data_IF_326671236155
#
_entry.id   IF_326671236155
#
_cell.length_a   1.000
_cell.length_b   1.000
_cell.length_c   1.000
_cell.angle_alpha   90.00
_cell.angle_beta   90.00
_cell.angle_gamma   90.00
#
_symmetry.space_group_name_H-M   'P 1'
#
loop_
_entity.id
_entity.type
_entity.pdbx_description
1 polymer ?
#
# COMPACT_ATOMS: atom_id res chain seq x y z
N UNK A 1 15.52 -43.93 -30.02
CA UNK A 1 14.14 -43.83 -30.39
C UNK A 1 13.83 -42.53 -30.08
N UNK A 2 14.12 -41.49 -31.02
CA UNK A 2 13.18 -40.04 -30.69
C UNK A 2 13.44 -39.17 -29.13
N UNK A 3 14.02 -38.97 -28.98
CA UNK A 3 14.10 -37.09 -28.22
C UNK A 3 13.06 -36.89 -29.43
N UNK A 4 11.97 -36.07 -28.31
CA UNK A 4 10.67 -35.50 -29.08
C UNK A 4 11.12 -34.40 -28.51
N UNK A 5 11.17 -33.34 -29.19
CA UNK A 5 11.61 -31.96 -29.44
C UNK A 5 9.86 -31.24 -29.04
N UNK A 6 9.96 -31.83 -27.70
CA UNK A 6 8.77 -30.76 -26.98
C UNK A 6 9.28 -28.82 -26.35
N UNK A 7 8.66 -28.50 -27.83
CA UNK A 7 8.74 -26.92 -27.92
C UNK A 7 8.81 -26.53 -26.28
N UNK A 8 10.17 -26.17 -25.66
CA UNK A 8 9.96 -25.34 -24.44
C UNK A 8 10.05 -23.85 -24.63
N UNK A 9 8.61 -23.68 -25.49
CA UNK A 9 8.41 -21.90 -25.20
C UNK A 9 7.91 -21.31 -24.15
N UNK A 10 7.43 -22.15 -23.71
CA UNK A 10 6.74 -21.83 -21.85
C UNK A 10 7.88 -21.79 -20.39
N UNK A 11 9.51 -21.57 -21.05
CA UNK A 11 10.27 -21.91 -19.51
C UNK A 11 10.96 -20.07 -19.93
N UNK A 12 11.07 -19.36 -18.96
CA UNK A 12 11.63 -18.00 -18.73
C UNK A 12 12.50 -17.87 -17.12
N UNK A 13 13.39 -17.25 -17.32
CA UNK A 13 14.37 -17.32 -16.47
C UNK A 13 13.66 -16.82 -14.93
N UNK A 14 12.64 -15.85 -15.50
CA UNK A 14 11.79 -14.91 -14.85
C UNK A 14 10.82 -15.88 -14.09
N UNK A 15 10.32 -16.89 -14.21
CA UNK A 15 9.11 -17.74 -13.61
C UNK A 15 10.02 -19.12 -13.49
N UNK A 16 11.05 -18.92 -13.11
CA UNK A 16 11.67 -20.18 -12.32
C UNK A 16 11.34 -19.46 -10.70
N UNK A 17 11.25 -21.32 -9.96
CA UNK A 17 11.36 -21.21 -8.27
C UNK A 17 12.55 -19.94 -7.89
N UNK A 18 11.96 -19.40 -6.84
CA UNK A 18 13.04 -18.81 -5.99
C UNK A 18 14.20 -19.83 -5.13
N UNK A 19 15.45 -19.54 -5.31
CA UNK A 19 16.54 -20.57 -5.06
C UNK A 19 15.72 -20.50 -3.46
N UNK A 20 16.02 -21.73 -2.53
CA UNK A 20 16.05 -22.09 -1.32
C UNK A 20 16.84 -20.78 -0.38
N UNK A 21 18.10 -20.74 -0.81
CA UNK A 21 18.84 -19.87 -0.24
C UNK A 21 18.83 -18.41 -0.10
N UNK A 22 17.61 -18.04 -1.17
CA UNK A 22 17.46 -16.35 -1.21
C UNK A 22 15.72 -16.66 0.11
N UNK A 23 15.42 -17.18 0.24
CA UNK A 23 14.04 -17.40 1.30
C UNK A 23 14.42 -16.47 2.89
N UNK A 24 15.19 -15.04 2.77
CA UNK A 24 15.36 -14.51 3.96
C UNK A 24 14.74 -14.22 4.86
N UNK A 25 12.96 -13.94 4.32
CA UNK A 25 11.74 -13.21 4.78
C UNK A 25 11.73 -13.98 6.22
N UNK A 26 11.68 -13.83 7.12
CA UNK A 26 11.26 -14.10 8.25
C UNK A 26 9.66 -13.26 8.69
N UNK A 27 9.05 -13.73 9.88
CA UNK A 27 8.01 -13.40 9.95
C UNK A 27 7.78 -11.99 10.66
N UNK A 28 8.82 -11.33 11.44
CA UNK A 28 9.06 -10.19 11.59
C UNK A 28 8.79 -9.06 10.25
N UNK A 29 9.86 -9.61 8.94
CA UNK A 29 9.78 -9.00 7.48
C UNK A 29 8.28 -8.83 7.39
N UNK A 30 7.57 -10.25 7.27
CA UNK A 30 6.01 -10.00 7.39
C UNK A 30 5.27 -9.03 7.90
N UNK A 31 5.21 -9.21 9.53
CA UNK A 31 4.67 -7.99 9.82
C UNK A 31 4.71 -6.47 9.11
N UNK A 32 5.96 -6.22 8.88
CA UNK A 32 6.61 -4.79 8.56
C UNK A 32 5.87 -4.47 7.05
N UNK A 33 5.98 -5.80 6.36
CA UNK A 33 5.54 -5.40 5.08
C UNK A 33 4.06 -5.69 5.07
N UNK A 34 3.23 -5.62 5.60
CA UNK A 34 1.67 -6.10 5.73
C UNK A 34 1.50 -4.78 6.87
N UNK A 35 2.09 -3.94 7.61
CA UNK A 35 2.03 -3.02 8.29
C UNK A 35 2.18 -1.66 7.09
N UNK A 36 3.16 -1.48 6.54
CA UNK A 36 3.22 -0.42 5.47
C UNK A 36 1.99 -1.15 4.64
N UNK A 37 1.64 -1.96 4.05
CA UNK A 37 0.39 -2.19 2.75
C UNK A 37 -0.80 -1.54 3.29
N UNK A 38 -1.09 -2.06 4.88
CA UNK A 38 -2.41 -1.25 5.20
C UNK A 38 -2.36 -0.02 5.35
N UNK A 39 -1.27 0.34 5.86
CA UNK A 39 -1.28 2.01 6.67
C UNK A 39 -0.97 2.92 4.76
N UNK A 40 -2.30 2.54 4.23
CA UNK A 40 -2.34 4.09 3.00
C UNK A 40 -3.19 4.59 3.49
N UNK A 41 -3.16 6.01 3.08
CA UNK A 41 -3.91 7.05 2.32
C UNK A 41 -5.25 6.80 2.48
N UNK A 42 -5.43 5.46 1.42
CA UNK A 42 -6.89 5.45 0.58
C UNK A 42 -7.49 4.81 1.86
N UNK A 43 -6.92 3.93 2.47
CA UNK A 43 -7.23 3.54 3.96
C UNK A 43 -7.82 4.09 4.96
N UNK A 44 -7.15 5.24 5.11
CA UNK A 44 -7.62 6.42 6.06
C UNK A 44 -8.75 7.24 5.39
N UNK A 45 -8.61 7.69 4.03
CA UNK A 45 -9.75 8.63 3.40
C UNK A 45 -10.91 7.39 3.89
N UNK A 46 -11.10 6.37 3.92
CA UNK A 46 -12.11 5.32 3.41
C UNK A 46 -13.01 5.10 4.89
N UNK A 47 -11.96 5.17 5.83
CA UNK A 47 -12.68 5.31 7.42
C UNK A 47 -12.81 6.63 7.79
N UNK A 48 -12.20 7.80 7.24
CA UNK A 48 -13.01 8.89 7.66
C UNK A 48 -14.23 9.25 6.83
N UNK A 49 -14.47 8.37 5.68
CA UNK A 49 -15.84 9.15 4.49
C UNK A 49 -16.62 7.83 5.71
N UNK A 50 -16.57 7.05 6.32
CA UNK A 50 -17.86 6.06 7.14
C UNK A 50 -17.86 6.59 8.41
N UNK A 51 -17.13 7.58 9.00
CA UNK A 51 -17.76 8.51 10.29
C UNK A 51 -18.25 9.47 9.30
N UNK A 52 -17.82 10.16 8.60
CA UNK A 52 -18.09 11.55 8.23
C UNK A 52 -19.34 11.87 7.53
N UNK A 53 -19.15 10.38 6.76
CA UNK A 53 -20.75 10.86 5.53
C UNK A 53 -21.70 9.39 5.83
N UNK A 54 -21.41 8.56 6.10
CA UNK A 54 -22.51 7.81 6.61
C UNK A 54 -22.93 7.91 8.44
N UNK A 55 -22.09 8.43 9.22
CA UNK A 55 -22.69 8.99 10.51
C UNK A 55 -22.63 7.19 11.21
N UNK A 56 -21.55 6.23 10.56
CA UNK A 56 -21.31 4.91 11.74
C UNK A 56 -21.00 5.37 12.98
N UNK A 57 -21.25 4.60 14.00
CA UNK A 57 -21.08 4.10 15.33
C UNK A 57 -19.55 3.38 15.09
N UNK A 58 -18.47 4.18 15.51
CA UNK A 58 -17.04 3.74 16.19
C UNK A 58 -17.18 1.73 16.09
N UNK A 59 -18.04 1.21 16.80
CA UNK A 59 -18.66 0.05 17.56
C UNK A 59 -18.36 -0.92 16.23
N UNK A 60 -19.34 -0.61 15.25
CA UNK A 60 -19.87 -1.05 13.90
C UNK A 60 -18.73 -1.37 12.80
N UNK A 61 -18.14 0.42 12.19
CA UNK A 61 -16.92 0.43 11.89
C UNK A 61 -15.73 -0.28 12.31
N UNK A 62 -15.23 -0.32 13.98
CA UNK A 62 -14.47 -1.42 14.29
C UNK A 62 -14.51 -2.82 14.25
N UNK A 63 -15.53 -3.18 14.43
CA UNK A 63 -16.10 -4.51 14.21
C UNK A 63 -16.24 -4.83 12.90
N UNK A 64 -16.72 -4.39 12.00
CA UNK A 64 -16.55 -4.96 10.76
C UNK A 64 -15.41 -4.59 10.08
N UNK A 65 -14.33 -4.01 10.39
CA UNK A 65 -13.14 -3.75 10.19
C UNK A 65 -12.51 -5.51 10.51
N UNK A 66 -12.67 -5.68 12.12
CA UNK A 66 -12.04 -6.84 12.29
C UNK A 66 -12.87 -8.13 11.77
N UNK A 67 -13.58 -8.08 11.35
CA UNK A 67 -14.17 -9.30 10.42
C UNK A 67 -13.75 -9.30 9.29
N UNK A 68 -13.69 -8.20 8.58
CA UNK A 68 -12.60 -8.12 7.06
C UNK A 68 -11.11 -8.63 7.40
N UNK A 69 -10.60 -7.81 8.23
CA UNK A 69 -9.00 -8.30 8.06
C UNK A 69 -8.86 -9.66 8.21
N UNK A 70 -9.83 -10.38 9.37
CA UNK A 70 -10.32 -11.98 9.52
C UNK A 70 -10.02 -12.64 8.39
N UNK A 71 -11.03 -12.16 7.28
CA UNK A 71 -11.22 -12.94 6.15
C UNK A 71 -10.11 -12.96 4.95
N UNK A 72 -9.58 -11.15 5.30
CA UNK A 72 -8.51 -11.26 4.49
C UNK A 72 -7.11 -12.24 4.81
N UNK A 73 -7.07 -12.02 5.98
CA UNK A 73 -5.51 -13.18 6.66
C UNK A 73 -6.32 -14.43 6.33
N UNK A 74 -7.50 -15.11 6.30
CA UNK A 74 -7.82 -16.65 6.02
C UNK A 74 -7.63 -16.62 4.68
N UNK A 75 -8.07 -16.10 3.70
CA UNK A 75 -7.77 -15.83 2.02
C UNK A 75 -6.44 -15.81 1.71
N UNK A 76 -5.73 -14.84 2.09
CA UNK A 76 -4.12 -14.64 1.81
C UNK A 76 -3.32 -15.46 2.19
N UNK A 77 -3.80 -16.77 3.38
CA UNK A 77 -3.11 -17.94 4.31
C UNK A 77 -3.09 -18.87 3.13
N UNK A 78 -4.58 -18.85 2.39
CA UNK A 78 -4.56 -20.02 1.65
C UNK A 78 -4.02 -20.06 0.48
N UNK A 79 -3.78 -19.28 0.15
CA UNK A 79 -3.48 -18.47 -1.80
C UNK A 79 -1.46 -18.29 -1.26
N UNK A 80 -1.46 -17.81 -0.18
CA UNK A 80 0.14 -17.53 -0.30
C UNK A 80 1.00 -18.79 0.03
N UNK A 81 0.90 -19.97 1.07
CA UNK A 81 1.11 -21.16 1.19
C UNK A 81 1.91 -21.68 0.32
N UNK A 82 0.67 -22.03 -0.61
CA UNK A 82 1.62 -22.87 -1.66
C UNK A 82 3.00 -22.03 -2.53
N UNK A 83 2.43 -21.17 -2.85
CA UNK A 83 3.34 -20.17 -3.70
C UNK A 83 4.76 -19.85 -2.33
N UNK A 84 4.55 -19.42 -0.83
CA UNK A 84 5.64 -19.76 -0.59
C UNK A 84 6.43 -20.54 -0.34
N UNK A 85 5.94 -21.64 -0.42
CA UNK A 85 6.59 -23.34 -0.26
C UNK A 85 7.50 -23.44 -1.71
N UNK A 86 6.71 -23.52 -2.34
CA UNK A 86 7.07 -23.64 -4.00
C UNK A 86 7.88 -22.68 -4.95
N UNK A 87 7.92 -21.40 -3.92
CA UNK A 87 8.55 -20.06 -4.64
C UNK A 87 8.09 -19.75 -6.25
N UNK A 88 7.06 -20.50 -6.40
CA UNK A 88 6.84 -20.31 -8.02
C UNK A 88 5.65 -18.65 -8.24
N UNK A 89 6.18 -18.34 -9.34
CA UNK A 89 5.08 -17.19 -9.25
C UNK A 89 3.49 -17.12 -9.60
N UNK A 90 2.47 -16.34 -9.33
CA UNK A 90 1.50 -16.79 -9.41
C UNK A 90 0.75 -16.94 -10.80
N UNK A 91 1.21 -16.76 -11.42
CA UNK A 91 0.59 -16.92 -13.21
C UNK A 91 1.27 -18.27 -13.27
N UNK A 92 2.18 -18.94 -13.04
CA UNK A 92 2.69 -20.52 -13.12
C UNK A 92 1.49 -20.75 -12.08
N UNK A 93 1.49 -20.65 -10.89
CA UNK A 93 0.80 -21.54 -9.74
C UNK A 93 -0.68 -21.20 -10.80
N UNK A 94 -1.67 -20.55 -10.86
CA UNK A 94 -2.93 -20.59 -11.76
C UNK A 94 -2.79 -21.42 -13.00
N UNK A 95 -1.78 -21.80 -13.47
CA UNK A 95 -2.08 -22.75 -14.79
C UNK A 95 -2.43 -24.20 -13.87
N UNK A 96 -2.44 -24.84 -12.29
CA UNK A 96 -2.62 -25.70 -12.20
C UNK A 96 -4.12 -26.10 -12.48
N UNK A 97 -4.89 -24.64 -12.22
CA UNK A 97 -6.56 -24.66 -11.49
C UNK A 97 -7.08 -24.70 -13.28
N UNK A 98 -6.50 -23.36 -13.99
CA UNK A 98 -6.99 -22.83 -15.15
C UNK A 98 -6.87 -23.32 -16.38
N UNK A 99 -6.12 -24.32 -16.17
CA UNK A 99 -4.82 -24.65 -17.68
C UNK A 99 -4.04 -23.09 -18.14
N UNK A 100 -2.84 -23.26 -19.35
CA UNK A 100 -2.00 -22.11 -19.73
C UNK A 100 -2.90 -20.77 -19.96
N UNK A 101 -4.09 -21.42 -21.10
CA UNK A 101 -4.68 -19.89 -21.54
C UNK A 101 -5.50 -19.32 -20.51
N UNK A 102 -5.93 -19.92 -19.62
CA UNK A 102 -6.76 -19.17 -18.40
C UNK A 102 -5.81 -18.64 -17.87
N UNK A 103 -4.82 -18.96 -17.16
CA UNK A 103 -3.91 -18.20 -16.38
C UNK A 103 -3.04 -17.09 -17.09
N UNK A 104 -3.22 -17.15 -18.27
CA UNK A 104 -2.60 -15.92 -19.01
C UNK A 104 -3.74 -14.50 -18.96
N UNK A 105 -4.75 -14.88 -19.54
CA UNK A 105 -5.38 -14.29 -19.13
C UNK A 105 -5.91 -13.28 -17.80
N UNK A 106 -6.20 -14.41 -17.02
CA UNK A 106 -6.10 -13.71 -15.04
C UNK A 106 -5.23 -13.19 -14.82
N UNK A 107 -3.54 -13.47 -15.14
CA UNK A 107 -2.88 -12.88 -15.12
C UNK A 107 -2.51 -11.59 -15.22
N UNK A 108 -2.42 -11.42 -16.58
CA UNK A 108 -2.63 -10.09 -16.85
C UNK A 108 -3.96 -8.62 -16.96
N UNK A 109 -5.13 -9.71 -16.52
CA UNK A 109 -5.76 -8.73 -15.82
C UNK A 109 -5.95 -7.94 -14.63
N UNK A 110 -5.27 -9.13 -13.84
CA UNK A 110 -4.45 -8.75 -12.32
C UNK A 110 -2.78 -7.62 -12.14
N UNK A 111 -2.74 -8.05 -13.36
CA UNK A 111 -1.67 -6.92 -13.59
C UNK A 111 -1.73 -5.49 -14.10
N UNK A 112 -3.07 -5.74 -14.43
CA UNK A 112 -3.41 -4.27 -15.40
C UNK A 112 -4.24 -3.36 -13.96
N UNK A 113 -4.75 -4.32 -12.99
CA UNK A 113 -4.92 -3.76 -12.05
C UNK A 113 -4.48 -3.32 -11.18
N UNK A 114 -3.05 -3.77 -11.26
CA UNK A 114 -1.77 -3.58 -10.43
C UNK A 114 -1.39 -2.09 -10.43
N UNK A 115 -1.10 -1.57 -12.38
CA UNK A 115 -0.70 -0.85 -12.79
C UNK A 115 -1.93 0.71 -12.33
N UNK A 116 -2.84 0.43 -12.41
CA UNK A 116 -3.76 1.40 -12.17
C UNK A 116 -3.62 1.38 -10.61
N UNK A 117 -3.57 0.25 -9.54
CA UNK A 117 -3.62 1.13 -7.96
C UNK A 117 -1.87 1.34 -8.13
N UNK A 118 -1.07 1.22 -8.60
CA UNK A 118 0.07 1.77 -8.40
C UNK A 118 0.75 3.28 -9.06
N UNK A 119 -0.45 3.71 -10.10
CA UNK A 119 -0.88 5.02 -10.16
C UNK A 119 -1.65 5.71 -9.33
N UNK A 120 -2.64 5.19 -8.57
CA UNK A 120 -3.18 5.74 -7.58
C UNK A 120 -2.52 6.00 -6.25
N UNK A 121 -1.45 5.54 -6.04
CA UNK A 121 -0.78 5.34 -4.75
C UNK A 121 0.66 6.84 -5.31
N UNK A 122 1.08 6.49 -6.27
CA UNK A 122 1.63 7.42 -6.84
C UNK A 122 1.22 8.61 -7.03
N UNK A 123 -0.01 8.75 -6.95
CA UNK A 123 -0.85 10.62 -7.13
C UNK A 123 -0.91 10.62 -5.50
N UNK A 124 -0.83 9.87 -4.77
CA UNK A 124 -1.08 10.25 -3.20
C UNK A 124 0.47 10.79 -2.50
N UNK A 125 1.33 10.32 -3.05
CA UNK A 125 2.64 10.15 -2.80
C UNK A 125 2.81 11.85 -3.08
N UNK A 126 2.49 12.02 -4.63
CA UNK A 126 2.97 13.17 -5.31
C UNK A 126 2.38 14.35 -4.27
N UNK A 127 0.86 14.00 -4.00
CA UNK A 127 0.30 15.54 -3.55
C UNK A 127 0.86 14.98 -1.93
N UNK A 128 1.64 14.35 -1.14
CA UNK A 128 2.35 14.32 0.02
C UNK A 128 3.76 15.64 -0.13
N UNK A 129 4.53 15.01 -1.48
CA UNK A 129 5.17 16.00 -1.85
C UNK A 129 5.11 17.15 -1.90
N UNK A 130 3.99 17.76 -3.07
CA UNK A 130 3.66 19.01 -2.87
C UNK A 130 2.81 20.29 -1.60
N UNK A 131 2.48 19.60 -0.83
CA UNK A 131 2.43 19.96 0.34
C UNK A 131 3.65 20.12 1.13
N UNK A 132 4.56 19.02 1.67
CA UNK A 132 5.77 19.72 2.03
C UNK A 132 6.51 20.96 1.38
N UNK A 133 6.57 20.46 -0.26
CA UNK A 133 6.94 22.21 -1.16
C UNK A 133 6.42 23.26 -0.69
N UNK A 134 5.07 22.76 -0.71
CA UNK A 134 3.79 24.35 -0.07
C UNK A 134 4.38 24.74 1.18
N UNK A 135 4.63 23.88 2.18
CA UNK A 135 4.63 24.28 3.67
C UNK A 135 6.42 24.55 3.65
N UNK A 136 7.05 24.85 2.95
CA UNK A 136 8.55 24.99 2.53
C UNK A 136 8.63 26.32 2.24
N UNK A 137 7.69 26.63 1.42
CA UNK A 137 7.52 27.78 0.45
C UNK A 137 6.25 28.68 1.72
N UNK A 138 5.98 28.45 2.09
CA UNK A 138 5.38 29.05 3.45
C UNK A 138 6.26 30.13 4.39
N UNK A 139 7.15 28.87 4.94
CA UNK A 139 7.97 29.27 5.85
C UNK A 139 8.68 30.36 5.25
N UNK A 140 9.17 30.50 4.00
CA UNK A 140 9.97 31.38 3.27
C UNK A 140 9.39 33.05 3.29
N UNK A 141 8.63 32.69 2.43
CA UNK A 141 7.44 33.87 2.14
C UNK A 141 6.13 33.29 2.21
N UNK A 142 5.50 34.14 3.02
CA UNK A 142 3.61 33.79 2.92
C UNK A 142 3.30 34.15 1.79
N UNK A 143 3.36 34.96 0.95
CA UNK A 143 2.65 35.66 -0.10
C UNK A 143 3.02 35.14 -1.47
N UNK A 144 4.49 34.01 -1.76
CA UNK A 144 4.70 33.57 -2.87
C UNK A 144 3.88 32.63 -3.15
N UNK A 145 2.66 31.27 -2.76
CA UNK A 145 1.96 31.11 -2.58
C UNK A 145 0.24 31.45 -3.29
N UNK A 146 0.47 32.71 -2.74
CA UNK A 146 -1.15 33.38 -3.28
C UNK A 146 -1.17 33.74 -4.43
N UNK A 147 0.45 33.55 -4.98
CA UNK A 147 0.31 33.84 -6.71
C UNK A 147 -1.05 33.20 -7.81
N UNK A 148 -1.28 33.84 -8.62
CA UNK A 148 -2.53 33.18 -9.90
C UNK A 148 -2.03 31.97 -9.97
N UNK A 149 -0.33 31.63 -10.47
CA UNK A 149 -0.15 30.81 -11.48
C UNK A 149 -0.57 29.83 -10.25
N UNK A 150 -0.27 29.81 -9.22
CA UNK A 150 -1.08 28.32 -8.08
C UNK A 150 -1.98 27.72 -8.16
N UNK A 151 -2.71 28.69 -8.60
CA UNK A 151 -4.08 28.58 -8.94
C UNK A 151 -4.29 27.56 -9.79
N UNK A 152 -3.57 27.91 -11.32
CA UNK A 152 -3.61 27.03 -12.60
C UNK A 152 -4.07 25.80 -12.11
N UNK A 153 -4.86 24.92 -12.29
CA UNK A 153 -5.40 23.70 -12.38
C UNK A 153 -4.97 23.28 -13.76
N UNK A 154 -3.85 22.05 -14.16
CA UNK A 154 -4.34 21.04 -15.18
C UNK A 154 -4.21 19.66 -15.17
N UNK A 155 -5.22 18.81 -16.11
CA UNK A 155 -5.64 17.65 -14.89
C UNK A 155 -5.81 17.39 -13.48
N UNK A 156 -6.29 18.51 -12.95
CA UNK A 156 -7.16 18.23 -11.50
C UNK A 156 -5.14 18.45 -10.77
N UNK A 157 -4.09 18.97 -11.38
CA UNK A 157 -3.36 19.05 -10.61
C UNK A 157 -2.55 20.32 -10.78
N UNK A 158 -2.81 21.20 -9.99
CA UNK A 158 -1.76 22.15 -9.86
C UNK A 158 0.36 22.41 -10.49
N UNK A 159 0.26 23.36 -10.69
CA UNK A 159 1.86 23.17 -11.43
C UNK A 159 2.92 22.91 -10.44
N UNK A 160 2.53 22.80 -8.93
CA UNK A 160 3.54 22.57 -7.93
C UNK A 160 3.41 20.98 -7.75
N UNK A 161 2.36 20.61 -8.25
CA UNK A 161 1.85 18.86 -8.15
C UNK A 161 2.52 18.34 -9.55
N UNK A 162 2.69 18.85 -10.35
CA UNK A 162 3.36 18.07 -11.64
C UNK A 162 4.76 17.63 -11.02
N UNK A 163 5.97 18.78 -11.27
CA UNK A 163 7.49 18.26 -10.68
C UNK A 163 7.13 17.45 -9.30
N UNK A 164 6.12 17.84 -8.58
CA UNK A 164 6.28 16.37 -7.42
C UNK A 164 5.84 15.19 -7.82
N UNK A 165 5.01 15.11 -8.82
CA UNK A 165 4.54 13.70 -9.27
C UNK A 165 5.56 13.04 -10.33
N UNK A 166 6.78 13.80 -11.12
CA UNK A 166 7.92 13.45 -12.07
C UNK A 166 8.70 13.22 -10.78
N UNK A 167 8.77 13.96 -9.29
CA UNK A 167 9.90 13.60 -8.77
C UNK A 167 9.59 12.04 -8.07
N UNK A 168 8.22 11.88 -7.60
CA UNK A 168 7.73 10.48 -7.17
C UNK A 168 8.25 9.39 -8.24
N UNK A 169 7.79 9.46 -9.07
CA UNK A 169 8.12 8.75 -10.40
C UNK A 169 9.00 7.86 -10.22
N UNK A 170 10.76 8.89 -10.64
CA UNK A 170 11.86 8.71 -10.07
C UNK A 170 12.29 8.29 -9.25
N UNK A 171 12.12 8.90 -8.15
CA UNK A 171 12.43 8.15 -6.42
C UNK A 171 11.63 6.69 -6.66
N UNK A 172 10.54 6.32 -6.82
CA UNK A 172 10.04 5.09 -7.02
C UNK A 172 11.15 3.95 -7.69
N UNK A 173 11.17 4.55 -9.37
CA UNK A 173 12.05 3.66 -10.39
C UNK A 173 13.31 3.67 -9.59
N UNK A 174 13.91 4.15 -9.01
CA UNK A 174 15.31 4.51 -7.91
C UNK A 174 15.39 3.24 -7.06
N UNK A 175 14.06 3.06 -6.19
CA UNK A 175 13.99 1.96 -5.13
C UNK A 175 13.70 0.82 -5.79
N UNK A 176 13.23 0.47 -6.72
CA UNK A 176 12.96 -0.69 -7.34
C UNK A 176 14.26 -1.20 -8.04
N UNK A 177 14.77 -0.21 -8.45
CA UNK A 177 16.16 -0.97 -9.67
C UNK A 177 17.00 -1.55 -8.26
N UNK A 178 17.10 -1.18 -7.09
CA UNK A 178 18.08 -1.41 -6.12
C UNK A 178 17.98 -3.23 -5.52
N UNK A 179 16.98 -3.90 -5.99
CA UNK A 179 16.87 -4.97 -6.03
C UNK A 179 15.65 -5.52 -4.88
N UNK A 180 15.52 -6.76 -4.17
CA UNK A 180 14.93 -7.35 -3.39
C UNK A 180 15.56 -7.38 -2.12
N UNK A 181 16.63 -7.13 -1.70
CA UNK A 181 17.35 -7.17 -0.03
C UNK A 181 17.29 -5.79 0.00
N UNK A 182 17.03 -4.52 -0.52
CA UNK A 182 17.19 -3.32 -0.63
C UNK A 182 15.99 -2.86 -0.06
N UNK A 183 14.82 -3.46 -0.94
CA UNK A 183 13.38 -2.97 -1.11
C UNK A 183 12.84 -4.25 0.50
N UNK A 184 13.59 -4.84 1.20
CA UNK A 184 13.07 -5.32 2.43
C UNK A 184 13.72 -4.85 3.78
N UNK A 185 14.97 -4.02 3.38
CA UNK A 185 15.60 -3.24 4.40
C UNK A 185 14.56 -2.51 4.10
N UNK A 186 14.40 -1.47 3.56
CA UNK A 186 13.68 0.09 3.45
C UNK A 186 12.13 -0.26 3.60
N UNK A 187 11.20 -1.77 3.45
CA UNK A 187 10.17 -2.00 4.47
C UNK A 187 10.27 -1.83 5.49
N UNK A 188 11.01 -2.95 5.93
CA UNK A 188 11.15 -2.73 7.84
C UNK A 188 11.27 -1.11 8.66
N UNK A 189 12.38 -0.72 7.56
CA UNK A 189 12.79 0.30 8.18
C UNK A 189 11.64 1.69 8.00
N UNK A 190 10.75 1.87 7.02
CA UNK A 190 9.56 2.43 6.63
C UNK A 190 8.44 2.05 7.65
N UNK A 191 8.55 0.99 7.58
CA UNK A 191 7.23 0.15 8.83
C UNK A 191 7.32 0.76 10.36
N UNK A 192 8.79 0.54 10.79
CA UNK A 192 9.00 1.32 12.05
C UNK A 192 8.66 3.13 12.46
N UNK A 193 9.30 3.80 11.38
CA UNK A 193 9.04 5.15 11.27
C UNK A 193 7.58 5.10 11.69
N UNK A 194 6.78 4.81 10.78
CA UNK A 194 4.87 4.90 10.51
C UNK A 194 4.55 4.41 11.91
N UNK A 195 4.95 3.66 12.11
CA UNK A 195 4.31 3.22 13.66
C UNK A 195 4.49 3.83 14.91
N UNK A 196 6.10 4.44 14.79
CA UNK A 196 5.99 5.49 15.57
C UNK A 196 5.60 7.21 15.43
N UNK A 197 5.87 7.04 14.28
CA UNK A 197 4.95 8.92 14.03
C UNK A 197 2.86 8.33 14.28
N UNK A 198 2.72 7.19 13.87
CA UNK A 198 1.26 7.02 14.45
C UNK A 198 1.19 7.00 15.52
N UNK A 199 2.19 6.37 16.71
CA UNK A 199 1.73 5.98 18.19
C UNK A 199 2.13 7.48 18.46
N UNK A 200 2.98 8.53 18.08
CA UNK A 200 3.20 9.94 18.70
C UNK A 200 1.77 10.59 18.25
N UNK A 201 1.40 10.91 17.09
CA UNK A 201 0.30 11.36 16.56
C UNK A 201 -1.01 10.92 17.76
N UNK A 202 -0.95 9.60 18.14
CA UNK A 202 -2.27 9.21 18.91
C UNK A 202 -1.85 9.74 20.43
N UNK A 203 -0.83 10.07 20.88
CA UNK A 203 -0.38 10.63 22.00
C UNK A 203 -1.03 11.73 22.13
N UNK A 204 -0.30 12.69 21.30
CA UNK A 204 -0.60 14.22 21.13
C UNK A 204 -2.46 14.36 21.08
N UNK A 205 -2.58 13.94 20.00
CA UNK A 205 -4.49 13.82 19.98
C UNK A 205 -5.36 13.90 21.71
N UNK A 206 -4.66 12.34 22.09
CA UNK A 206 -5.51 12.18 23.72
C UNK A 206 -5.01 13.33 24.35
N UNK A 207 -4.10 13.96 24.22
CA UNK A 207 -3.54 14.46 25.41
C UNK A 207 -3.54 15.72 25.27
N UNK A 208 -4.41 16.59 24.33
CA UNK A 208 -4.82 17.58 23.50
C UNK A 208 -6.73 17.85 23.97
N UNK A 209 -7.40 16.22 23.65
CA UNK A 209 -8.37 16.22 23.47
C UNK A 209 -9.04 15.09 24.70
N UNK A 210 -8.12 15.04 25.74
CA UNK A 210 -7.99 13.87 27.09
C UNK A 210 -10.07 14.28 27.53
N UNK A 211 -10.81 15.54 27.67
CA UNK A 211 -11.70 15.34 28.57
C UNK A 211 -12.78 14.88 27.29
N UNK A 212 -12.94 15.18 26.28
CA UNK A 212 -13.70 14.80 24.73
C UNK A 212 -13.64 13.35 24.61
N UNK A 213 -12.31 12.56 24.69
CA UNK A 213 -11.87 11.13 24.46
C UNK A 213 -12.47 10.55 25.52
N UNK A 214 -12.53 10.81 26.68
CA UNK A 214 -12.47 10.36 27.90
C UNK A 214 -14.24 10.03 27.92
N UNK A 215 -15.01 11.10 27.88
CA UNK A 215 -16.01 11.38 27.83
C UNK A 215 -16.95 10.13 27.09
N UNK A 216 -16.74 10.28 25.41
CA UNK A 216 -16.89 9.36 24.34
C UNK A 216 -16.52 7.87 24.53
N UNK A 217 -15.50 7.79 25.73
CA UNK A 217 -15.39 6.38 25.79
C UNK A 217 -16.08 5.64 27.13
N UNK A 218 -16.58 6.78 27.92
CA UNK A 218 -17.62 6.24 29.13
C UNK A 218 -18.99 6.05 28.50
N UNK A 219 -19.60 6.84 27.19
CA UNK A 219 -20.57 6.58 26.75
C UNK A 219 -20.63 5.47 25.76
N UNK A 220 -19.65 5.25 25.60
CA UNK A 220 -19.64 3.78 24.34
C UNK A 220 -19.46 2.75 25.17
N UNK A 221 -19.76 2.31 27.01
CA UNK A 221 -19.81 1.45 27.55
C UNK A 221 -21.18 1.52 27.93
N UNK A 222 -22.09 2.36 28.24
CA UNK A 222 -23.50 2.72 28.69
C UNK A 222 -24.02 2.48 27.63
N UNK A 223 -24.03 0.93 27.75
CA UNK A 223 -25.13 0.02 26.42
C UNK A 223 -26.80 0.49 27.23
N UNK A 224 -27.27 1.42 26.59
CA UNK A 224 -28.94 2.32 26.77
C UNK A 224 -29.63 1.01 25.79
#
# INVERSE_FOLDING_TARGET
VIQENSKTELQNWEIVSVNPSDKIWNWKDLFCFWGNNIQSIIGFSLIASLYLVYNLNFLVVLVGCLIGSFFVYLFVNLIGKPSQRHGIPFPVFLRISMGINGARYVSLLRGLIGIFMFGVQTYFLSKSFSYLIRIAFHLFDNTFLNQDIFLIFYLGMNIIDWPAFVFAIILQFFLFSKGHHFNKLFINFSAMIVYFGLSLFLIFIISENYSVVSQSFKDLLIFE
#
